data_IF_536503878287
#
_entry.id   IF_536503878287
#
_cell.length_a   1.000
_cell.length_b   1.000
_cell.length_c   1.000
_cell.angle_alpha   90.00
_cell.angle_beta   90.00
_cell.angle_gamma   90.00
#
_symmetry.space_group_name_H-M   'P 1'
#
loop_
_entity.id
_entity.type
_entity.pdbx_description
1 polymer ?
#
# COMPACT_ATOMS: atom_id res chain seq x y z
N UNK A 1 -10.35 1.07 16.44
CA UNK A 1 -9.65 2.36 15.57
C UNK A 1 -10.30 2.40 14.07
N UNK A 2 -10.45 3.69 13.95
CA UNK A 2 -11.64 3.45 12.08
C UNK A 2 -10.76 3.75 11.37
N UNK A 3 -11.66 3.49 10.15
CA UNK A 3 -11.24 3.68 8.92
C UNK A 3 -10.47 5.40 8.42
N UNK A 4 -11.49 6.03 8.76
CA UNK A 4 -10.99 7.63 8.70
C UNK A 4 -9.97 7.62 9.10
N UNK A 5 -9.40 7.36 10.70
CA UNK A 5 -8.27 7.51 11.93
C UNK A 5 -6.92 6.97 10.75
N UNK A 6 -7.20 5.61 10.44
CA UNK A 6 -6.06 5.23 9.37
C UNK A 6 -5.84 6.15 8.58
N UNK A 7 -6.86 6.28 7.56
CA UNK A 7 -6.22 7.18 6.39
C UNK A 7 -5.54 8.50 6.63
N UNK A 8 -6.16 8.74 7.54
CA UNK A 8 -5.32 10.34 7.87
C UNK A 8 -4.01 10.07 8.60
N UNK A 9 -3.70 9.05 9.04
CA UNK A 9 -2.72 8.69 9.91
C UNK A 9 -1.95 8.89 8.45
N UNK A 10 -1.96 7.66 7.88
CA UNK A 10 -1.41 7.18 7.01
C UNK A 10 -0.91 8.16 5.71
N UNK A 11 -1.96 9.17 5.44
CA UNK A 11 -1.98 10.31 4.18
C UNK A 11 -0.87 11.28 4.81
N UNK A 12 -0.47 11.75 6.16
CA UNK A 12 0.22 12.15 7.19
C UNK A 12 1.70 11.67 6.97
N UNK A 13 1.96 10.44 6.40
CA UNK A 13 3.30 9.94 6.31
C UNK A 13 3.78 10.79 4.90
N UNK A 14 3.41 11.44 4.42
CA UNK A 14 3.81 12.14 2.84
C UNK A 14 4.57 13.64 3.56
N UNK A 15 5.17 14.05 2.67
CA UNK A 15 5.56 15.80 2.87
C UNK A 15 4.27 16.71 2.48
N UNK A 16 3.21 16.13 1.57
CA UNK A 16 1.99 16.78 1.57
C UNK A 16 0.83 16.11 1.18
N UNK A 17 -0.24 16.63 1.97
CA UNK A 17 -1.40 16.18 1.77
C UNK A 17 -2.46 16.76 0.74
N UNK A 18 -3.27 15.75 0.02
CA UNK A 18 -4.48 16.48 -0.91
C UNK A 18 -4.19 17.74 -2.17
N UNK A 19 -2.81 16.81 -2.85
CA UNK A 19 -2.48 17.53 -3.57
C UNK A 19 -3.31 17.61 -5.23
N UNK A 20 -3.74 19.00 -5.18
CA UNK A 20 -4.56 19.26 -5.95
C UNK A 20 -3.80 18.91 -7.92
N UNK A 21 -5.02 18.11 -8.58
CA UNK A 21 -4.38 17.89 -10.30
C UNK A 21 -5.36 17.95 -10.89
N UNK A 22 -5.89 19.65 -11.03
CA UNK A 22 -6.75 19.95 -11.74
C UNK A 22 -8.16 19.19 -11.07
N UNK A 23 -9.08 18.62 -11.89
CA UNK A 23 -10.29 18.15 -11.34
C UNK A 23 -10.25 16.97 -10.55
N UNK A 24 -8.91 16.54 -10.08
CA UNK A 24 -8.30 15.28 -9.25
C UNK A 24 -7.34 15.92 -8.29
N UNK A 25 -7.48 15.08 -7.15
CA UNK A 25 -6.61 15.01 -5.97
C UNK A 25 -6.05 13.91 -5.87
N UNK A 26 -5.00 13.89 -5.62
CA UNK A 26 -3.89 12.67 -5.18
C UNK A 26 -3.92 12.59 -3.20
N UNK A 27 -3.87 11.91 -2.28
CA UNK A 27 -3.83 11.62 -1.08
C UNK A 27 -3.26 12.02 -0.29
N UNK A 28 -1.54 12.04 -0.89
CA UNK A 28 -0.51 12.57 -0.37
C UNK A 28 0.75 12.08 -1.31
N UNK A 29 1.81 13.58 -0.90
CA UNK A 29 3.10 13.06 -2.48
C UNK A 29 4.18 13.00 -1.06
N UNK A 30 4.89 12.15 -1.73
CA UNK A 30 6.18 11.59 -0.91
C UNK A 30 7.37 12.83 -1.30
N UNK A 31 8.38 12.70 -0.11
CA UNK A 31 9.46 13.41 -0.59
C UNK A 31 10.27 13.69 -2.09
N UNK A 32 10.13 12.34 -2.56
CA UNK A 32 10.88 12.15 -3.99
C UNK A 32 9.76 12.69 -5.23
N UNK A 33 8.76 13.25 -4.85
CA UNK A 33 7.64 13.37 -5.64
C UNK A 33 6.79 13.05 -5.69
N UNK A 34 6.71 11.85 -5.44
CA UNK A 34 5.53 10.29 -6.54
C UNK A 34 4.59 10.47 -5.18
N UNK A 35 3.50 10.59 -5.88
CA UNK A 35 2.09 10.62 -5.02
C UNK A 35 1.18 9.02 -5.23
N UNK A 36 0.91 9.10 -3.65
CA UNK A 36 0.18 7.87 -3.14
C UNK A 36 -1.28 8.17 -3.16
N UNK A 37 -2.19 7.11 -3.33
CA UNK A 37 -3.28 7.13 -3.03
C UNK A 37 -3.38 6.21 -1.84
N UNK A 38 -4.46 6.41 -0.58
CA UNK A 38 -4.34 5.40 0.40
C UNK A 38 -5.81 5.39 0.66
N UNK A 39 -6.25 4.07 0.55
CA UNK A 39 -7.92 3.13 0.10
C UNK A 39 -7.92 2.57 1.09
N UNK A 40 -9.09 2.37 2.30
CA UNK A 40 -9.84 1.61 2.93
C UNK A 40 -10.46 0.65 2.24
N UNK A 41 -10.83 0.91 0.91
CA UNK A 41 -12.27 0.15 0.82
C UNK A 41 -11.85 -0.51 -0.58
N UNK A 42 -12.80 -1.50 -1.35
CA UNK A 42 -12.47 -1.88 -2.56
C UNK A 42 -12.80 -1.02 -3.58
N UNK A 43 -12.11 -1.08 -4.69
CA UNK A 43 -12.77 0.19 -5.84
C UNK A 43 -12.85 -0.80 -7.07
N UNK A 44 -13.80 -0.15 -8.25
CA UNK A 44 -14.02 -0.94 -9.34
C UNK A 44 -12.94 -0.77 -10.30
N UNK A 45 -12.51 -1.83 -11.14
CA UNK A 45 -10.95 -1.94 -11.85
C UNK A 45 -10.90 -0.52 -13.01
N UNK A 46 -12.55 -0.14 -12.91
CA UNK A 46 -11.85 1.45 -13.52
C UNK A 46 -11.44 2.54 -13.48
N UNK A 47 -11.93 2.35 -11.52
CA UNK A 47 -11.64 3.48 -10.97
C UNK A 47 -10.25 3.36 -10.39
N UNK A 48 -10.08 2.15 -9.98
CA UNK A 48 -8.53 2.01 -10.11
C UNK A 48 -7.25 2.95 -11.47
N UNK A 49 -7.25 2.13 -12.16
CA UNK A 49 -7.57 2.79 -13.93
C UNK A 49 -7.29 4.04 -13.67
N UNK A 50 -8.25 4.91 -13.38
CA UNK A 50 -8.53 6.31 -13.57
C UNK A 50 -7.76 7.07 -12.39
N UNK A 51 -7.24 6.37 -11.29
CA UNK A 51 -6.44 7.11 -10.39
C UNK A 51 -4.93 6.61 -10.57
N UNK A 52 -4.45 5.63 -10.79
CA UNK A 52 -3.42 5.63 -11.75
C UNK A 52 -2.66 6.49 -12.91
N UNK A 53 -3.49 7.16 -13.20
CA UNK A 53 -3.18 8.42 -14.13
C UNK A 53 -2.44 9.33 -13.60
N UNK A 54 -2.62 9.57 -12.18
CA UNK A 54 -2.58 10.50 -11.22
C UNK A 54 -1.69 9.85 -9.80
N UNK A 55 -1.53 8.80 -9.60
CA UNK A 55 -0.94 8.40 -8.62
C UNK A 55 0.50 7.67 -8.98
N UNK A 56 1.59 7.05 -8.21
CA UNK A 56 2.34 6.29 -8.39
C UNK A 56 2.63 4.99 -7.73
N UNK A 57 1.79 4.69 -6.60
CA UNK A 57 1.36 3.91 -5.95
C UNK A 57 0.11 4.08 -4.93
N UNK A 58 0.08 2.76 -4.12
CA UNK A 58 -1.21 2.18 -3.19
C UNK A 58 -0.66 1.88 -1.98
N UNK A 59 -1.17 2.68 -1.37
CA UNK A 59 -1.43 2.20 0.30
C UNK A 59 -2.99 1.57 1.03
N UNK A 60 -3.14 0.51 0.78
CA UNK A 60 -4.10 -0.47 0.82
C UNK A 60 -4.06 -1.46 2.22
N UNK A 61 -5.41 -0.60 3.12
CA UNK A 61 -6.03 -0.75 4.39
C UNK A 61 -6.54 -2.44 4.59
N UNK A 62 -5.41 -3.46 4.66
CA UNK A 62 -5.79 -4.65 5.02
C UNK A 62 -5.63 -5.24 6.00
N UNK A 63 -5.83 -4.08 7.50
CA UNK A 63 -5.56 -4.95 8.99
C UNK A 63 -6.72 -6.04 9.20
N UNK A 64 -7.55 -5.61 8.81
CA UNK A 64 -8.58 -6.75 8.89
C UNK A 64 -9.05 -7.56 8.13
N UNK A 65 -8.37 -7.85 7.25
CA UNK A 65 -8.20 -8.91 6.41
C UNK A 65 -7.21 -9.81 6.81
N UNK A 66 -5.95 -9.55 7.20
CA UNK A 66 -5.02 -9.88 7.57
C UNK A 66 -5.13 -10.57 8.98
N UNK A 67 -5.58 -9.76 10.02
CA UNK A 67 -6.35 -10.34 11.54
C UNK A 67 -7.22 -11.33 11.26
N UNK A 68 -8.42 -11.37 10.24
CA UNK A 68 -9.13 -12.60 10.13
C UNK A 68 -9.00 -13.65 9.70
N UNK A 69 -7.51 -13.50 9.09
CA UNK A 69 -6.71 -14.43 8.11
C UNK A 69 -7.01 -14.82 6.75
N UNK A 70 -7.97 -14.16 6.50
CA UNK A 70 -8.26 -13.77 5.07
C UNK A 70 -6.87 -13.64 4.17
N UNK A 71 -6.13 -12.77 4.83
CA UNK A 71 -4.70 -12.22 4.01
C UNK A 71 -4.03 -13.05 4.71
N UNK A 72 -3.13 -13.82 4.18
CA UNK A 72 -2.21 -15.06 4.96
C UNK A 72 -1.15 -14.22 4.00
N UNK A 73 0.33 -14.48 5.03
CA UNK A 73 1.47 -14.07 4.43
C UNK A 73 2.11 -15.04 5.52
N UNK A 74 3.61 -15.59 4.67
CA UNK A 74 4.30 -16.50 5.26
C UNK A 74 5.89 -16.34 4.26
N UNK A 75 6.75 -16.98 4.71
CA UNK A 75 8.13 -17.22 4.72
C UNK A 75 8.31 -18.56 4.17
N UNK A 76 8.61 -18.69 2.55
CA UNK A 76 9.21 -19.66 2.04
C UNK A 76 10.41 -19.84 1.41
N UNK A 77 11.63 -20.72 1.92
CA UNK A 77 13.00 -20.73 1.81
C UNK A 77 13.50 -20.76 0.45
N UNK A 78 12.47 -21.48 -0.31
CA UNK A 78 12.89 -21.23 -1.55
C UNK A 78 12.50 -19.67 -2.34
N UNK A 79 11.65 -19.35 -2.52
CA UNK A 79 10.75 -18.39 -2.48
C UNK A 79 10.30 -16.66 -2.28
N UNK A 80 11.02 -16.83 -1.19
CA UNK A 80 10.82 -15.49 -0.29
C UNK A 80 9.22 -15.91 0.76
N UNK A 81 8.83 -14.23 0.77
CA UNK A 81 7.68 -13.72 1.30
C UNK A 81 6.43 -14.31 0.38
N UNK A 82 5.38 -14.68 0.44
CA UNK A 82 4.61 -15.37 -0.38
C UNK A 82 3.42 -15.27 0.79
N UNK A 83 2.20 -14.65 -0.62
CA UNK A 83 0.84 -14.14 0.41
C UNK A 83 -0.55 -14.97 -0.16
N UNK A 84 -1.29 -15.18 0.19
CA UNK A 84 -2.52 -15.31 -0.51
C UNK A 84 -3.62 -14.48 0.59
N UNK A 85 -4.51 -13.98 -0.60
CA UNK A 85 -5.68 -12.78 -0.19
C UNK A 85 -6.92 -13.50 -0.62
N UNK A 86 -7.70 -13.99 0.51
CA UNK A 86 -9.03 -14.36 0.15
C UNK A 86 -9.96 -13.21 0.03
N UNK A 87 -10.90 -13.17 -1.05
CA UNK A 87 -12.04 -12.11 -1.21
C UNK A 87 -11.49 -10.90 -1.59
N UNK A 88 -9.89 -11.03 -2.12
CA UNK A 88 -9.02 -10.00 -2.70
C UNK A 88 -9.80 -8.87 -3.33
N UNK A 89 -9.56 -7.70 -3.17
CA UNK A 89 -10.23 -6.35 -4.20
C UNK A 89 -9.73 -6.53 -5.51
N UNK A 90 -10.61 -7.40 -6.49
CA UNK A 90 -10.62 -7.80 -7.20
C UNK A 90 -10.40 -6.48 -8.38
N UNK A 91 -10.37 -5.47 -8.24
CA UNK A 91 -10.37 -3.76 -8.79
C UNK A 91 -9.04 -4.09 -9.04
N UNK A 92 -7.71 -4.27 -8.15
CA UNK A 92 -6.69 -3.97 -8.25
C UNK A 92 -6.58 -5.08 -9.12
N UNK A 93 -6.74 -6.23 -9.51
CA UNK A 93 -6.00 -7.39 -10.64
C UNK A 93 -5.63 -6.12 -11.71
N UNK A 94 -6.03 -4.97 -12.18
CA UNK A 94 -5.65 -4.33 -13.40
C UNK A 94 -4.44 -3.42 -13.25
N UNK A 95 -3.84 -3.27 -11.55
CA UNK A 95 -2.94 -2.14 -11.48
C UNK A 95 -1.00 -2.29 -11.81
N UNK A 96 -0.97 -1.36 -12.39
CA UNK A 96 0.12 -1.02 -12.61
C UNK A 96 1.26 -0.62 -11.83
N UNK A 97 0.77 -0.01 -10.46
CA UNK A 97 1.71 0.72 -9.78
C UNK A 97 1.96 0.07 -8.80
N UNK A 98 3.05 0.13 -8.04
CA UNK A 98 3.60 -0.42 -6.83
C UNK A 98 2.07 -0.53 -5.99
N UNK A 99 2.07 -1.62 -5.13
CA UNK A 99 0.82 -1.84 -4.35
C UNK A 99 1.05 -1.69 -2.58
N UNK A 100 1.05 -1.36 -1.79
CA UNK A 100 1.37 -1.80 0.04
C UNK A 100 0.59 -1.93 0.15
N UNK A 101 -0.05 -3.30 0.51
CA UNK A 101 -1.14 -3.93 1.82
C UNK A 101 -0.27 -3.37 3.36
N UNK A 102 -0.80 -3.09 3.92
CA UNK A 102 -1.08 -2.25 5.35
C UNK A 102 -1.79 -3.78 6.49
N UNK A 103 -0.67 -4.48 6.90
CA UNK A 103 -1.09 -5.91 7.67
C UNK A 103 -1.55 -5.41 8.90
N UNK A 104 -0.50 -4.36 9.50
CA UNK A 104 -0.87 -4.00 10.90
C UNK A 104 -0.09 -2.66 11.19
N UNK A 105 -1.05 -1.87 12.24
CA UNK A 105 -0.77 -0.79 12.27
C UNK A 105 -0.93 -0.33 13.95
N UNK A 106 -0.29 -0.18 14.78
CA UNK A 106 -0.92 0.93 16.17
C UNK A 106 -0.92 1.73 16.06
N UNK A 107 -1.59 3.10 16.15
CA UNK A 107 -1.39 4.18 15.74
C UNK A 107 -0.79 5.08 16.94
N UNK A 108 -1.14 4.19 18.05
CA UNK A 108 -0.27 4.80 19.63
C UNK A 108 1.08 5.12 19.75
N UNK A 109 1.50 3.76 19.16
CA UNK A 109 3.46 3.30 19.00
C UNK A 109 3.92 3.63 17.77
N UNK A 110 2.97 3.54 16.59
CA UNK A 110 3.56 4.21 15.42
C UNK A 110 3.94 2.57 14.47
N UNK A 111 3.97 1.41 15.58
CA UNK A 111 4.62 0.13 15.37
C UNK A 111 3.58 -0.54 13.96
N UNK A 112 4.22 -1.02 13.07
CA UNK A 112 3.29 -1.97 12.04
C UNK A 112 4.05 -2.61 11.11
N UNK A 113 3.25 -3.48 10.30
CA UNK A 113 4.12 -4.48 8.95
C UNK A 113 3.54 -3.77 7.86
N UNK A 114 3.85 -4.04 6.86
CA UNK A 114 3.46 -3.16 4.95
C UNK A 114 3.70 -4.69 5.03
N UNK A 115 3.46 -5.06 3.29
CA UNK A 115 3.67 -6.06 2.39
C UNK A 115 3.86 -5.19 1.19
N UNK A 116 4.68 -5.01 0.24
CA UNK A 116 4.74 -4.42 -0.82
C UNK A 116 4.55 -5.89 -2.15
N UNK A 117 3.43 -5.82 -2.93
CA UNK A 117 3.58 -6.68 -3.39
C UNK A 117 4.28 -6.58 -4.85
N UNK A 118 4.67 -7.51 -4.83
CA UNK A 118 6.28 -8.16 -5.93
C UNK A 118 5.29 -8.92 -7.17
N UNK A 119 4.37 -9.70 -6.70
CA UNK A 119 3.86 -9.84 -8.19
C UNK A 119 2.92 -10.40 -7.94
N UNK A 120 1.27 -11.04 -8.36
CA UNK A 120 0.41 -11.37 -7.62
C UNK A 120 -0.63 -12.04 -9.11
N UNK A 121 -1.54 -12.95 -8.94
CA UNK A 121 -2.18 -13.27 -9.85
C UNK A 121 -3.57 -13.45 -9.17
N UNK A 122 -4.57 -12.82 -9.87
CA UNK A 122 -6.17 -12.58 -9.36
C UNK A 122 -7.03 -13.89 -9.93
N UNK A 123 -8.13 -14.62 -9.15
CA UNK A 123 -8.97 -15.82 -9.64
C UNK A 123 -10.51 -15.28 -9.62
N UNK A 124 -10.59 -13.83 -9.21
CA UNK A 124 -12.21 -13.64 -9.69
C UNK A 124 -12.31 -13.43 -8.27
N UNK A 125 -11.88 -14.36 -6.51
CA UNK A 125 -12.12 -14.33 -5.63
C UNK A 125 -10.53 -14.30 -4.82
N UNK A 126 -9.60 -14.76 -5.10
CA UNK A 126 -8.31 -14.90 -4.51
C UNK A 126 -7.40 -14.24 -5.13
N UNK A 127 -6.30 -13.48 -4.38
CA UNK A 127 -5.10 -13.04 -4.66
C UNK A 127 -4.09 -14.08 -4.24
N UNK A 128 -3.37 -14.43 -5.05
CA UNK A 128 -2.30 -15.03 -4.32
C UNK A 128 -0.84 -14.24 -5.00
N UNK A 129 0.60 -14.19 -4.54
CA UNK A 129 1.69 -13.92 -4.78
C UNK A 129 3.08 -13.71 -4.49
N UNK A 130 4.23 -12.91 -4.55
CA UNK A 130 4.41 -12.61 -3.79
C UNK A 130 4.90 -11.24 -3.30
N UNK A 131 5.93 -11.38 -2.11
CA UNK A 131 6.14 -9.42 -1.54
C UNK A 131 7.23 -9.75 -1.18
N UNK A 132 7.58 -8.31 -0.10
CA UNK A 132 8.52 -7.87 0.45
C UNK A 132 7.96 -7.43 1.96
N UNK A 133 8.33 -7.43 2.80
CA UNK A 133 7.80 -7.07 4.04
C UNK A 133 8.80 -5.84 4.60
N UNK A 134 7.89 -4.71 5.15
CA UNK A 134 8.24 -3.96 5.43
C UNK A 134 7.83 -2.91 6.69
N UNK A 135 8.88 -2.50 7.88
CA UNK A 135 7.71 -1.75 8.48
C UNK A 135 7.65 -1.03 8.74
N UNK A 136 6.40 -0.54 9.29
CA UNK A 136 5.70 0.63 8.97
C UNK A 136 6.76 2.25 9.11
N UNK A 137 7.75 2.29 9.98
CA UNK A 137 8.66 2.63 10.42
C UNK A 137 9.66 3.05 9.14
N UNK A 138 10.17 1.86 8.44
CA UNK A 138 10.87 2.29 7.14
C UNK A 138 10.06 2.81 6.28
N UNK A 139 8.87 2.37 6.50
CA UNK A 139 7.56 2.91 5.06
C UNK A 139 7.82 4.62 5.24
N UNK A 140 7.46 4.83 6.75
CA UNK A 140 7.25 6.48 7.06
C UNK A 140 8.34 7.19 6.63
N UNK A 141 9.80 6.42 6.88
CA UNK A 141 10.64 7.13 6.73
C UNK A 141 11.30 7.70 4.95
N UNK A 142 11.03 6.71 4.22
CA UNK A 142 10.97 6.75 2.87
C UNK A 142 10.21 7.46 2.22
N UNK A 143 8.98 7.37 2.95
CA UNK A 143 7.96 8.30 2.01
C UNK A 143 8.07 9.92 2.42
N UNK A 144 8.60 9.82 3.72
CA UNK A 144 8.51 11.51 4.51
C UNK A 144 9.98 12.23 4.22
N UNK A 145 10.95 11.45 4.54
CA UNK A 145 12.34 11.56 4.44
C UNK A 145 13.33 11.21 3.18
N UNK A 146 12.90 10.14 2.40
CA UNK A 146 13.21 9.84 1.32
C UNK A 146 14.62 8.80 1.92
N UNK A 147 14.65 8.10 2.80
CA UNK A 147 15.07 7.59 3.27
C UNK A 147 15.54 6.04 2.44
N UNK A 148 16.39 5.32 2.42
CA UNK A 148 16.17 4.01 1.66
C UNK A 148 15.23 2.84 2.22
N UNK A 149 14.69 2.46 0.92
CA UNK A 149 13.47 1.36 1.42
C UNK A 149 14.16 0.12 0.33
N UNK A 150 13.71 -1.11 1.22
CA UNK A 150 14.31 -1.92 0.11
C UNK A 150 13.87 -2.05 -0.95
N UNK A 151 14.03 -2.81 -1.76
CA UNK A 151 13.82 -3.00 -3.14
C UNK A 151 13.55 -1.70 -4.27
N UNK A 152 13.64 0.00 -3.51
CA UNK A 152 13.55 1.25 -4.46
C UNK A 152 15.02 1.80 -4.03
N UNK A 153 14.98 2.66 -5.32
CA UNK A 153 16.33 3.40 -5.71
C UNK A 153 16.12 4.22 -4.35
N UNK A 154 17.08 5.15 -3.69
CA UNK A 154 17.78 5.84 -3.25
C UNK A 154 17.19 7.48 -3.98
N UNK A 155 16.63 8.11 -3.33
CA UNK A 155 15.92 9.28 -3.76
C UNK A 155 16.78 10.40 -3.47
N UNK A 156 17.38 10.54 -4.40
CA UNK A 156 18.33 11.96 -5.10
C UNK A 156 17.67 12.84 -4.30
N UNK A 157 18.30 13.91 -3.19
CA UNK A 157 18.46 14.66 -2.64
C UNK A 157 18.35 16.16 -3.33
#
# INVERSE_FOLDING_TARGET
MTEYAWHKEIKGWGVATEISLGNRRADCQLRCGKRAEVQARPLPPDEVAGREAHADLWLLDCRAAHRSRRLMVWSDPQFGTLFRWERAWQGFAISKRPVFLNLELDLRTGHGTFLEVTGWTFDGYRATGTGQIHTAASLRSWMRYGLPLAGHQPVAL
#
